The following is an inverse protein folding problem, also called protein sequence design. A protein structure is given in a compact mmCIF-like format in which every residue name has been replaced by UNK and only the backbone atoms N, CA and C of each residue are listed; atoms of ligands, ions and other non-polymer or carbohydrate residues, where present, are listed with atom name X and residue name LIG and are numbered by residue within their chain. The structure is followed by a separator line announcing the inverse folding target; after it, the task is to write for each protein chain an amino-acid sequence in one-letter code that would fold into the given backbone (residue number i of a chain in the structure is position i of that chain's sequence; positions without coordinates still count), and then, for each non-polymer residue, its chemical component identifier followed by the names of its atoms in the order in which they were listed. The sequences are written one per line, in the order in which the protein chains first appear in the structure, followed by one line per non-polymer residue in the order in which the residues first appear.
data_IF_284075233539
#
_entry.id   IF_284075233539
#
_cell.length_a   1.000
_cell.length_b   1.000
_cell.length_c   1.000
_cell.angle_alpha   90.00
_cell.angle_beta   90.00
_cell.angle_gamma   90.00
#
_symmetry.space_group_name_H-M   'P 1'
#
loop_
_entity.id
_entity.type
_entity.pdbx_description
1 polymer ?
#
# COMPACT_ATOMS: atom_id res chain seq x y z
N UNK A 1 -7.90 -13.14 9.11
CA UNK A 1 -7.69 -11.65 8.05
C UNK A 1 -7.69 -11.12 9.64
N UNK A 2 -6.18 -10.49 9.98
CA UNK A 2 -6.25 -9.87 11.02
C UNK A 2 -7.14 -8.38 11.47
N UNK A 3 -7.45 -7.90 10.44
CA UNK A 3 -8.15 -6.13 10.84
C UNK A 3 -8.80 -5.94 9.48
N UNK A 4 -10.20 -5.28 9.48
CA UNK A 4 -11.09 -4.95 8.38
C UNK A 4 -11.18 -3.78 8.61
N UNK A 5 -10.88 -2.55 8.05
CA UNK A 5 -11.54 -0.95 7.85
C UNK A 5 -12.44 -0.78 6.50
N UNK A 6 -13.54 -0.25 6.56
CA UNK A 6 -14.42 0.16 5.47
C UNK A 6 -15.43 -1.04 5.22
N UNK A 7 -15.39 -0.99 4.12
CA UNK A 7 -16.04 -2.27 3.04
C UNK A 7 -15.26 -2.75 2.57
N UNK A 8 -15.21 -3.90 2.93
CA UNK A 8 -13.93 -5.41 2.70
C UNK A 8 -14.82 -6.44 2.53
N UNK A 9 -14.99 -6.90 1.48
CA UNK A 9 -15.39 -8.22 1.04
C UNK A 9 -14.55 -9.92 0.32
N UNK A 10 -15.48 -10.60 0.83
CA UNK A 10 -14.94 -12.15 0.85
C UNK A 10 -15.61 -12.41 -0.22
N UNK A 11 -14.59 -13.56 -1.28
CA UNK A 11 -15.78 -14.51 -2.40
C UNK A 11 -14.43 -15.88 -1.77
N UNK A 12 -15.43 -16.50 -2.20
CA UNK A 12 -14.91 -17.82 -1.84
C UNK A 12 -15.41 -18.75 -3.44
N UNK A 13 -14.33 -19.88 -3.84
CA UNK A 13 -14.59 -20.19 -4.89
C UNK A 13 -16.00 -20.35 -5.87
N UNK A 14 -16.19 -20.31 -6.17
CA UNK A 14 -17.64 -20.16 -7.48
C UNK A 14 -19.37 -19.48 -6.54
N UNK A 15 -18.67 -18.86 -5.37
CA UNK A 15 -19.62 -17.99 -4.42
C UNK A 15 -19.57 -16.72 -4.87
N UNK A 16 -20.96 -15.66 -4.13
CA UNK A 16 -21.05 -14.23 -4.87
C UNK A 16 -20.28 -13.52 -3.09
N UNK A 17 -19.94 -12.22 -3.79
CA UNK A 17 -19.13 -11.72 -2.56
C UNK A 17 -19.89 -11.44 -1.24
N UNK A 18 -19.17 -11.30 -0.20
CA UNK A 18 -19.83 -11.07 1.06
C UNK A 18 -19.15 -10.04 1.65
N UNK A 19 -19.55 -9.11 3.02
CA UNK A 19 -18.94 -8.37 3.66
C UNK A 19 -17.84 -9.61 4.60
N UNK A 20 -16.43 -9.12 4.45
CA UNK A 20 -15.68 -9.48 5.44
C UNK A 20 -15.79 -9.35 7.17
N UNK A 21 -14.97 -10.31 7.58
CA UNK A 21 -14.76 -9.69 9.28
C UNK A 21 -13.68 -10.10 9.28
N UNK A 22 -13.09 -9.44 10.96
CA UNK A 22 -12.15 -9.49 11.30
C UNK A 22 -12.55 -11.03 11.83
N UNK A 23 -10.65 -11.61 12.02
CA UNK A 23 -10.89 -12.86 12.75
C UNK A 23 -11.34 -14.09 11.23
N UNK A 24 -11.67 -13.30 10.00
CA UNK A 24 -12.54 -14.18 9.32
C UNK A 24 -11.16 -15.19 8.67
N UNK A 25 -11.09 -16.82 9.01
CA UNK A 25 -10.18 -17.65 8.15
C UNK A 25 -10.28 -17.13 6.61
N UNK A 26 -8.73 -17.35 5.64
CA UNK A 26 -8.97 -17.20 4.63
C UNK A 26 -8.38 -18.83 3.81
N UNK A 27 -8.71 -19.01 3.05
CA UNK A 27 -9.11 -20.70 2.21
C UNK A 27 -8.06 -20.25 0.98
N UNK A 28 -7.64 -21.32 0.43
CA UNK A 28 -6.84 -21.25 -0.61
C UNK A 28 -7.92 -21.56 -2.20
N UNK A 29 -8.19 -20.43 -2.38
CA UNK A 29 -8.76 -19.76 -3.31
C UNK A 29 -9.71 -18.70 -2.91
N UNK A 30 -10.06 -18.28 -2.15
CA UNK A 30 -10.74 -17.00 -1.26
C UNK A 30 -9.99 -15.61 -2.15
N UNK A 31 -10.96 -14.96 -2.21
CA UNK A 31 -10.73 -13.59 -2.97
C UNK A 31 -11.14 -12.67 -2.05
N UNK A 32 -10.49 -11.75 -1.58
CA UNK A 32 -10.39 -10.40 -1.04
C UNK A 32 -10.32 -9.43 -1.88
N UNK A 33 -11.47 -8.43 -1.68
CA UNK A 33 -11.46 -7.16 -2.45
C UNK A 33 -11.77 -6.24 -1.37
N UNK A 34 -10.77 -4.90 -1.23
CA UNK A 34 -11.45 -3.64 -0.52
C UNK A 34 -12.17 -2.43 -1.59
N UNK A 35 -13.21 -2.01 -1.19
CA UNK A 35 -13.90 -0.86 -1.77
C UNK A 35 -12.98 0.24 -1.98
N UNK A 36 -13.78 1.64 -1.95
CA UNK A 36 -12.78 3.10 -2.11
C UNK A 36 -12.80 3.11 -0.61
N UNK A 37 -12.04 3.81 -0.32
CA UNK A 37 -11.63 3.87 1.00
C UNK A 37 -11.78 3.06 2.35
N UNK A 38 -11.55 1.99 1.66
CA UNK A 38 -11.30 0.79 2.71
C UNK A 38 -9.51 -0.02 2.63
N UNK A 39 -9.63 -0.97 3.11
CA UNK A 39 -8.41 -1.76 3.26
C UNK A 39 -8.22 -2.92 4.44
N UNK A 40 -7.38 -3.50 4.15
CA UNK A 40 -7.68 -4.92 4.73
C UNK A 40 -6.24 -5.82 5.03
N UNK A 41 -6.08 -5.97 6.29
CA UNK A 41 -4.42 -6.43 6.64
C UNK A 41 -4.66 -8.08 6.59
N UNK A 42 -3.88 -8.84 5.92
CA UNK A 42 -4.37 -10.09 5.91
C UNK A 42 -2.41 -10.96 7.14
N UNK A 43 -3.42 -11.27 8.10
CA UNK A 43 -2.76 -12.39 8.44
C UNK A 43 -1.65 -13.84 8.23
N UNK A 44 -0.68 -13.83 8.53
CA UNK A 44 -0.14 -15.36 8.43
C UNK A 44 0.87 -15.59 9.63
N UNK A 45 0.77 -16.73 10.29
CA UNK A 45 2.12 -17.23 11.10
C UNK A 45 3.43 -16.59 10.95
N UNK A 46 3.71 -16.22 9.74
CA UNK A 46 5.20 -15.35 9.68
C UNK A 46 5.20 -14.13 9.35
N UNK A 47 4.11 -13.55 8.79
CA UNK A 47 3.76 -12.44 7.95
C UNK A 47 2.78 -11.31 7.87
N UNK A 48 2.23 -10.26 7.29
CA UNK A 48 1.00 -9.39 7.58
C UNK A 48 1.32 -8.79 6.40
N UNK A 49 0.41 -8.74 5.61
CA UNK A 49 0.03 -8.53 4.18
C UNK A 49 -0.90 -7.44 4.14
N UNK A 50 -0.71 -5.70 4.10
CA UNK A 50 -1.78 -5.22 3.66
C UNK A 50 -2.36 -4.83 2.66
N UNK A 51 -3.21 -4.71 2.41
CA UNK A 51 -4.12 -5.07 0.81
C UNK A 51 -4.58 -3.28 0.69
N UNK A 52 -4.07 -2.53 0.21
CA UNK A 52 -4.76 -1.10 0.38
C UNK A 52 -6.15 -1.10 -0.63
N UNK A 53 -6.60 0.29 -1.00
CA UNK A 53 -7.93 1.01 -1.30
C UNK A 53 -7.76 0.40 -2.74
N UNK A 54 -9.34 0.12 -3.01
CA UNK A 54 -10.03 -0.67 -4.20
C UNK A 54 -8.84 -1.50 -5.08
N UNK A 55 -8.26 -2.13 -3.74
CA UNK A 55 -7.69 -3.69 -4.62
C UNK A 55 -8.52 -5.17 -4.49
N UNK A 56 -7.96 -6.09 -5.17
CA UNK A 56 -8.30 -7.39 -5.17
C UNK A 56 -7.49 -8.50 -5.17
N UNK A 57 -7.19 -9.51 -4.03
CA UNK A 57 -6.54 -10.13 -4.11
C UNK A 57 -6.87 -11.72 -3.84
N UNK A 58 -6.20 -12.83 -4.33
CA UNK A 58 -6.65 -14.00 -4.10
C UNK A 58 -5.45 -14.86 -3.39
N UNK A 59 -5.66 -16.10 -2.74
CA UNK A 59 -4.71 -16.55 -1.90
C UNK A 59 -4.78 -17.69 -3.09
N UNK A 60 -3.90 -18.07 -3.42
CA UNK A 60 -3.24 -19.31 -4.45
C UNK A 60 -2.55 -20.27 -3.39
N UNK A 61 -1.55 -19.90 -2.53
CA UNK A 61 -1.09 -21.00 -1.91
C UNK A 61 -0.29 -20.28 -0.37
N UNK A 62 -0.62 -22.04 -0.07
CA UNK A 62 -0.33 -21.47 2.14
C UNK A 62 1.10 -21.98 2.09
N UNK A 63 1.72 -22.87 1.51
CA UNK A 63 2.91 -23.41 1.36
C UNK A 63 4.16 -22.53 1.32
N UNK A 64 4.04 -21.84 0.10
CA UNK A 64 4.78 -20.90 -0.51
C UNK A 64 3.79 -20.32 -0.34
N UNK A 65 3.46 -18.99 0.42
CA UNK A 65 2.62 -17.87 0.51
C UNK A 65 2.30 -17.21 -1.00
N UNK A 66 1.51 -17.61 -1.71
CA UNK A 66 1.42 -17.02 -3.37
C UNK A 66 0.12 -15.77 -3.12
N UNK A 67 0.13 -14.90 -3.41
CA UNK A 67 -1.29 -14.12 -3.23
C UNK A 67 -0.75 -13.54 -5.04
N UNK A 68 -2.23 -13.51 -5.43
CA UNK A 68 -2.51 -13.11 -6.84
C UNK A 68 -3.47 -11.85 -6.50
N UNK A 69 -2.47 -10.61 -7.18
CA UNK A 69 -3.28 -9.40 -7.19
C UNK A 69 -3.41 -8.90 -8.61
N UNK A 70 -5.15 -8.87 -8.51
CA UNK A 70 -5.94 -8.57 -9.92
C UNK A 70 -5.66 -6.74 -10.18
N UNK A 71 -5.82 -5.84 -8.94
CA UNK A 71 -5.94 -4.66 -8.88
C UNK A 71 -5.44 -4.27 -7.90
N UNK A 72 -5.07 -2.99 -8.08
CA UNK A 72 -4.57 -2.32 -6.38
C UNK A 72 -3.24 -2.05 -6.06
N UNK A 73 -2.63 -2.49 -4.58
CA UNK A 73 -1.62 -2.63 -4.54
C UNK A 73 -2.00 -3.25 -2.84
N UNK A 74 -0.89 -4.01 -2.60
CA UNK A 74 -0.11 -4.70 -1.57
C UNK A 74 0.81 -3.99 -1.02
N UNK A 75 1.00 -3.87 0.36
CA UNK A 75 2.30 -3.48 0.67
C UNK A 75 2.66 -4.87 1.82
N UNK A 76 3.86 -5.64 1.32
CA UNK A 76 4.35 -6.70 2.06
C UNK A 76 5.59 -6.49 3.21
N UNK A 77 5.90 -6.82 4.35
CA UNK A 77 6.81 -6.46 5.41
C UNK A 77 7.34 -8.09 5.63
N UNK A 78 7.81 -8.80 4.87
CA UNK A 78 7.93 -10.26 5.48
C UNK A 78 9.31 -10.40 6.55
N UNK A 79 8.70 -10.43 7.61
CA UNK A 79 10.36 -10.69 8.59
C UNK A 79 11.31 -12.09 8.15
N UNK A 80 10.90 -12.93 7.04
CA UNK A 80 11.63 -14.10 6.57
C UNK A 80 11.43 -15.03 5.71
N UNK A 81 10.47 -14.57 4.98
CA UNK A 81 9.62 -15.72 4.32
C UNK A 81 9.40 -15.68 2.79
N UNK A 82 9.38 -16.76 2.19
CA UNK A 82 9.33 -16.42 0.71
C UNK A 82 7.98 -16.51 0.12
N UNK A 83 7.44 -15.15 -0.16
CA UNK A 83 6.53 -14.77 -0.31
C UNK A 83 6.92 -14.24 -1.94
N UNK A 84 5.44 -14.55 -2.84
CA UNK A 84 5.27 -14.53 -4.13
C UNK A 84 3.68 -13.81 -4.12
N UNK A 85 3.90 -13.00 -5.07
CA UNK A 85 3.30 -11.91 -5.79
C UNK A 85 2.73 -12.51 -7.19
N UNK A 86 1.59 -12.59 -7.26
CA UNK A 86 1.28 -13.27 -9.01
C UNK A 86 0.59 -12.47 -9.62
N UNK A 87 1.01 -11.74 -10.59
CA UNK A 87 -0.06 -10.25 -11.64
C UNK A 87 -0.37 -10.68 -13.27
N UNK A 88 -1.08 -10.27 -13.09
CA UNK A 88 -1.44 -10.94 -14.92
C UNK A 88 -0.10 -10.10 -15.50
N UNK A 89 0.94 -9.39 -15.52
CA UNK A 89 1.89 -9.06 -16.15
C UNK A 89 3.45 -10.02 -15.38
N UNK A 90 3.36 -9.71 -14.27
CA UNK A 90 5.11 -10.55 -13.80
C UNK A 90 4.50 -11.54 -12.08
N UNK A 91 5.47 -12.13 -11.94
CA UNK A 91 5.50 -12.77 -10.94
C UNK A 91 6.90 -12.09 -10.15
N UNK A 92 6.69 -11.62 -8.79
CA UNK A 92 7.61 -10.75 -8.07
C UNK A 92 7.42 -11.89 -6.55
N UNK A 93 8.76 -11.80 -6.23
CA UNK A 93 9.16 -12.92 -4.82
C UNK A 93 10.34 -12.09 -4.39
N UNK A 94 10.53 -11.69 -2.73
CA UNK A 94 11.21 -10.63 -2.10
C UNK A 94 11.14 -11.10 -1.02
N UNK A 95 12.67 -10.96 0.26
CA UNK A 95 12.68 -11.25 1.09
C UNK A 95 12.96 -9.91 2.02
N UNK A 96 12.26 -8.63 1.44
CA UNK A 96 12.24 -7.50 2.77
C UNK A 96 10.86 -6.71 2.06
N UNK A 97 11.06 -5.71 2.84
CA UNK A 97 9.52 -4.63 2.84
C UNK A 97 9.37 -4.31 1.47
N UNK A 98 8.04 -4.82 0.60
CA UNK A 98 8.36 -4.31 -0.71
C UNK A 98 7.11 -4.34 -1.21
N UNK A 99 6.60 -3.03 -1.97
CA UNK A 99 5.19 -2.52 -2.63
C UNK A 99 4.88 -3.06 -3.84
N UNK A 100 4.11 -4.09 -4.42
CA UNK A 100 3.70 -4.33 -5.41
C UNK A 100 2.09 -3.77 -5.27
N UNK A 101 2.06 -2.95 -6.91
CA UNK A 101 1.00 -2.02 -7.38
C UNK A 101 0.35 -2.43 -8.67
N UNK A 102 -0.82 -2.89 -9.10
CA UNK A 102 -1.65 -3.41 -10.28
C UNK A 102 -2.36 -2.49 -10.64
N UNK A 103 -2.27 -1.68 -11.78
CA UNK A 103 -3.07 -0.49 -12.55
C UNK A 103 -2.62 -0.32 -13.83
N UNK A 104 -4.06 0.04 -14.76
CA UNK A 104 -4.01 0.22 -16.21
C UNK A 104 -2.80 -0.64 -16.78
N UNK A 105 -2.86 -1.91 -16.81
CA UNK A 105 -2.08 -2.79 -17.33
C UNK A 105 -1.01 -3.30 -17.41
N UNK A 106 -0.59 -2.66 -15.81
CA UNK A 106 1.13 -2.30 -15.45
C UNK A 106 0.90 -2.73 -14.37
N UNK A 107 1.94 -3.76 -13.79
CA UNK A 107 2.37 -4.22 -12.53
C UNK A 107 4.47 -3.05 -11.61
N UNK A 108 3.44 -2.23 -11.21
CA UNK A 108 4.81 -1.29 -10.41
C UNK A 108 5.26 -2.26 -9.17
N UNK A 109 6.49 -2.13 -9.39
CA UNK A 109 7.61 -3.03 -8.12
C UNK A 109 8.41 -2.12 -7.51
N UNK A 110 8.14 -2.20 -5.77
CA UNK A 110 8.99 -1.36 -5.59
C UNK A 110 10.17 -2.57 -4.10
N UNK A 111 11.36 -1.86 -3.82
CA UNK A 111 11.98 -2.46 -3.12
C UNK A 111 12.34 -1.65 -1.92
N UNK A 112 11.98 -1.60 -0.86
CA UNK A 112 12.64 -0.47 0.06
C UNK A 112 13.59 -1.63 1.10
N UNK A 113 13.76 -2.36 1.22
CA UNK A 113 14.70 -3.02 2.43
C UNK A 113 14.73 -4.37 1.73
N UNK A 114 16.15 -5.35 1.56
CA UNK A 114 15.93 -6.71 1.04
C UNK A 114 16.46 -6.50 0.19
N UNK A 115 15.64 -7.32 -0.61
CA UNK A 115 15.62 -7.63 -2.61
C UNK A 115 14.18 -7.96 -2.77
N UNK A 116 13.75 -8.06 -4.23
CA UNK A 116 12.95 -8.51 -4.80
C UNK A 116 13.56 -8.83 -6.18
N UNK A 117 12.65 -9.59 -6.97
CA UNK A 117 12.63 -10.40 -7.99
C UNK A 117 11.36 -10.33 -8.71
N UNK A 118 11.60 -9.74 -9.91
CA UNK A 118 10.49 -9.26 -10.71
C UNK A 118 10.56 -10.21 -12.23
N UNK A 119 9.88 -11.17 -12.36
CA UNK A 119 10.08 -12.09 -13.47
C UNK A 119 8.87 -11.72 -14.37
N UNK A 120 9.36 -11.79 -15.68
CA UNK A 120 7.97 -11.48 -16.69
C UNK A 120 8.52 -12.10 -18.25
N UNK A 121 7.74 -12.68 -19.06
CA UNK A 121 8.36 -13.23 -20.58
C UNK A 121 9.52 -14.18 -20.08
N UNK A 122 10.27 -14.40 -19.03
CA UNK A 122 11.37 -15.25 -19.74
C UNK A 122 12.30 -14.62 -19.07
N UNK A 123 12.06 -13.31 -18.51
CA UNK A 123 13.38 -12.44 -17.94
C UNK A 123 13.17 -12.16 -16.68
N UNK A 124 14.54 -11.81 -15.87
CA UNK A 124 14.16 -11.71 -14.32
C UNK A 124 15.01 -10.32 -14.38
N UNK A 125 14.33 -9.53 -12.95
CA UNK A 125 15.04 -8.44 -12.73
C UNK A 125 14.92 -8.51 -11.24
N UNK A 126 16.61 -8.07 -11.24
CA UNK A 126 16.34 -8.41 -9.15
C UNK A 126 16.69 -6.77 -8.69
N UNK A 127 15.74 -6.08 -7.72
CA UNK A 127 15.91 -5.01 -7.21
C UNK A 127 16.50 -4.98 -5.89
N UNK A 128 17.45 -4.12 -6.09
CA UNK A 128 18.10 -4.23 -4.65
C UNK A 128 17.14 -3.45 -3.76
N UNK A 129 18.02 -2.90 -3.02
CA UNK A 129 17.62 -1.69 -1.37
C UNK A 129 17.48 -0.39 -2.75
N UNK A 130 15.85 0.28 -2.11
CA UNK A 130 15.65 1.72 -3.07
C UNK A 130 15.54 1.24 -4.44
N UNK A 131 15.12 0.65 -4.89
CA UNK A 131 15.06 0.07 -6.50
C UNK A 131 13.47 -0.45 -6.86
N UNK A 132 13.17 0.44 -7.93
CA UNK A 132 11.65 -0.21 -8.16
C UNK A 132 11.84 -0.49 -9.94
N UNK A 133 10.94 -0.85 -9.64
CA UNK A 133 10.63 -1.58 -12.01
C UNK A 133 9.20 -1.29 -12.25
N UNK A 134 8.52 -1.16 -13.36
CA UNK A 134 7.56 -1.73 -14.36
C UNK A 134 7.42 -2.74 -15.07
N UNK A 135 6.62 -3.20 -14.77
CA UNK A 135 5.97 -4.39 -16.15
C UNK A 135 4.76 -4.01 -16.54
N UNK A 136 5.05 -3.85 -17.76
CA UNK A 136 3.88 -3.31 -18.72
C UNK A 136 3.17 -4.77 -19.44
N UNK A 137 1.84 -4.59 -19.94
CA UNK A 137 1.55 -6.03 -20.22
C UNK A 137 1.93 -6.59 -21.94
N UNK A 138 2.39 -7.65 -21.73
CA UNK A 138 3.07 -8.33 -22.67
C UNK A 138 5.11 -7.69 -23.21
N UNK A 139 5.36 -7.24 -21.79
CA UNK A 139 6.95 -6.88 -21.63
C UNK A 139 7.39 -7.36 -20.82
N UNK A 140 8.69 -7.30 -20.57
CA UNK A 140 9.83 -7.84 -19.55
C UNK A 140 9.70 -6.78 -18.79
N UNK A 141 9.90 -7.07 -17.33
CA UNK A 141 10.51 -5.97 -16.18
C UNK A 141 11.64 -4.89 -17.30
N UNK A 142 11.17 -3.60 -16.51
CA UNK A 142 12.05 -2.59 -17.31
C UNK A 142 13.65 -2.51 -16.49
N UNK A 143 14.43 -1.87 -17.03
CA UNK A 143 15.32 -1.70 -16.28
C UNK A 143 15.15 -1.21 -14.69
N UNK A 144 15.66 -1.55 -13.06
CA UNK A 144 15.66 -1.10 -12.35
C UNK A 144 15.96 0.66 -12.12
N UNK A 145 14.77 1.42 -11.61
CA UNK A 145 15.09 2.65 -11.22
C UNK A 145 15.37 2.88 -9.51
N UNK A 146 15.97 3.93 -9.34
CA UNK A 146 16.04 4.47 -8.51
C UNK A 146 15.13 5.13 -7.92
N UNK A 147 15.02 4.53 -6.81
CA UNK A 147 14.16 5.55 -6.00
C UNK A 147 14.22 6.75 -5.28
N UNK A 148 13.63 7.75 -5.29
CA UNK A 148 13.77 9.14 -4.80
C UNK A 148 14.13 9.24 -3.44
N UNK A 149 14.75 9.93 -2.41
CA UNK A 149 14.39 9.64 -0.77
C UNK A 149 13.03 9.99 -0.44
N UNK A 150 12.75 9.52 0.47
CA UNK A 150 11.56 9.80 1.14
C UNK A 150 10.76 11.01 1.92
N UNK A 151 10.08 11.61 1.09
CA UNK A 151 9.74 13.23 1.35
C UNK A 151 9.93 13.51 3.31
N UNK A 152 9.98 14.68 3.60
CA UNK A 152 10.11 15.43 4.86
C UNK A 152 8.81 15.76 4.81
N UNK A 153 8.37 15.75 5.96
CA UNK A 153 7.10 16.44 6.84
C UNK A 153 8.12 18.07 7.36
N UNK A 154 7.25 19.07 6.84
CA UNK A 154 7.52 20.41 7.49
C UNK A 154 6.01 20.74 8.83
N UNK A 155 4.84 20.24 8.24
CA UNK A 155 3.72 20.75 9.04
C UNK A 155 2.77 20.03 8.91
N UNK A 156 1.38 19.63 10.13
CA UNK A 156 2.19 18.96 11.03
C UNK A 156 3.18 18.35 11.33
N UNK A 157 3.89 18.16 12.00
CA UNK A 157 5.15 17.35 12.42
C UNK A 157 4.53 16.18 13.63
N UNK A 158 5.88 15.44 13.98
CA UNK A 158 5.29 14.32 15.28
C UNK A 158 4.56 14.94 16.59
N UNK A 159 4.62 16.43 16.89
CA UNK A 159 3.84 17.42 17.46
C UNK A 159 2.50 17.10 17.47
N UNK A 160 1.53 16.16 18.10
CA UNK A 160 0.68 16.89 17.81
C UNK A 160 0.08 18.03 17.67
N UNK A 161 -0.86 18.21 16.08
CA UNK A 161 -1.77 19.53 16.35
C UNK A 161 -2.90 19.45 16.50
N UNK A 162 -3.42 20.18 17.19
CA UNK A 162 -5.09 20.28 17.94
C UNK A 162 -5.92 20.87 16.96
N UNK A 163 -6.75 20.63 16.04
CA UNK A 163 -7.90 21.31 15.40
C UNK A 163 -9.27 20.62 15.95
N UNK A 164 -10.51 21.94 15.36
CA UNK A 164 -11.61 21.56 15.42
C UNK A 164 -12.37 20.57 14.73
N UNK A 165 -13.76 19.49 14.86
CA UNK A 165 -14.15 18.73 13.88
C UNK A 165 -14.59 19.76 12.76
N UNK A 166 -13.96 19.45 11.39
CA UNK A 166 -13.66 19.96 10.09
C UNK A 166 -13.54 21.16 9.97
N UNK A 167 -12.52 21.47 11.01
CA UNK A 167 -11.75 22.97 10.24
C UNK A 167 -9.96 22.23 9.56
N UNK A 168 -9.94 23.37 9.08
CA UNK A 168 -8.86 23.12 7.71
C UNK A 168 -7.78 22.93 8.80
N UNK A 169 -6.81 21.99 8.29
CA UNK A 169 -5.46 21.79 8.74
C UNK A 169 -4.71 21.67 7.20
N UNK A 170 -3.80 22.48 6.90
CA UNK A 170 -3.04 22.37 6.09
C UNK A 170 -1.64 21.34 6.28
N UNK A 171 -1.50 20.24 5.67
CA UNK A 171 -0.25 19.38 5.19
C UNK A 171 0.80 19.99 4.59
N UNK A 172 1.96 19.72 5.34
CA UNK A 172 3.10 20.32 4.13
C UNK A 172 3.84 19.45 4.07
N UNK A 173 5.24 19.59 3.17
CA UNK A 173 6.18 18.47 3.33
C UNK A 173 7.20 19.02 1.90
N UNK A 174 8.22 18.74 1.86
CA UNK A 174 9.07 18.99 0.72
C UNK A 174 10.12 17.41 0.62
N UNK A 175 9.99 17.68 -1.20
CA UNK A 175 10.82 16.40 -1.80
C UNK A 175 11.52 16.91 -2.63
N UNK A 176 12.44 16.34 -3.27
CA UNK A 176 12.42 16.84 -5.16
C UNK A 176 11.71 16.09 -6.32
N UNK A 177 10.42 15.23 -5.88
CA UNK A 177 9.60 14.94 -6.92
C UNK A 177 8.21 15.63 -7.01
N UNK A 178 8.10 15.43 -8.73
CA UNK A 178 6.88 15.87 -9.09
C UNK A 178 5.15 15.20 -8.54
N UNK A 179 5.38 14.69 -7.76
CA UNK A 179 3.85 13.72 -7.63
C UNK A 179 4.19 13.51 -6.19
N UNK A 180 3.50 12.91 -5.84
CA UNK A 180 3.24 12.23 -3.87
C UNK A 180 2.50 11.45 -3.83
N UNK A 181 2.17 10.48 -3.44
CA UNK A 181 1.27 9.86 -2.38
C UNK A 181 1.10 10.31 -0.92
N UNK A 182 -0.03 11.01 -0.50
CA UNK A 182 -0.50 11.28 0.57
C UNK A 182 -1.43 10.30 1.39
N UNK A 183 -0.94 9.69 2.20
CA UNK A 183 -2.16 9.15 3.15
C UNK A 183 -2.26 9.40 4.65
N UNK A 184 -4.10 9.76 5.47
CA UNK A 184 -3.79 9.95 6.37
C UNK A 184 -4.69 8.91 6.70
N UNK A 185 -4.19 8.66 8.02
CA UNK A 185 -4.92 7.00 9.04
C UNK A 185 -5.00 7.82 10.42
N UNK A 186 -6.19 6.49 11.21
CA UNK A 186 -6.49 6.52 12.06
C UNK A 186 -5.43 6.23 12.85
N UNK A 187 -4.78 6.41 14.43
CA UNK A 187 -3.74 6.31 15.25
C UNK A 187 -3.76 4.98 15.29
N UNK A 188 -5.36 4.35 15.33
CA UNK A 188 -5.66 2.53 15.55
C UNK A 188 -5.76 1.79 15.00
N UNK A 189 -5.27 2.53 13.56
CA UNK A 189 -5.57 2.20 11.94
C UNK A 189 -4.68 2.33 11.09
N UNK A 190 -3.86 1.06 10.80
CA UNK A 190 -3.34 0.93 9.31
C UNK A 190 -3.70 1.19 8.02
N UNK A 191 -5.16 1.65 7.88
CA UNK A 191 -5.96 2.02 6.97
C UNK A 191 -6.15 3.61 6.74
N UNK A 192 -6.05 4.14 5.40
CA UNK A 192 -5.93 5.10 5.08
C UNK A 192 -7.15 5.56 5.48
N UNK A 193 -7.89 7.09 5.92
CA UNK A 193 -9.07 7.29 5.69
C UNK A 193 -9.00 8.80 4.38
N UNK A 194 -7.94 8.85 4.34
CA UNK A 194 -7.24 9.58 2.78
C UNK A 194 -6.22 8.80 2.09
N UNK A 195 -6.48 8.51 1.06
CA UNK A 195 -5.36 8.22 0.24
C UNK A 195 -5.53 9.00 -1.18
N UNK A 196 -4.67 9.38 -1.61
CA UNK A 196 -4.55 10.17 -2.71
C UNK A 196 -3.42 10.68 -3.49
N UNK A 197 -3.09 10.82 -4.75
CA UNK A 197 -2.08 11.18 -5.62
C UNK A 197 -2.37 12.86 -6.06
N UNK A 198 -1.13 13.52 -5.23
CA UNK A 198 -0.72 14.86 -5.38
C UNK A 198 0.24 15.36 -5.98
N UNK A 199 0.07 16.37 -6.75
CA UNK A 199 1.12 17.44 -7.80
C UNK A 199 1.67 18.29 -6.97
N UNK A 200 1.19 18.72 -5.70
CA UNK A 200 1.32 19.90 -5.03
C UNK A 200 2.69 19.34 -3.80
N UNK A 201 3.21 20.44 -3.10
CA UNK A 201 3.74 20.00 -1.96
C UNK A 201 3.05 20.49 -0.79
N UNK A 202 2.27 20.75 -0.86
CA UNK A 202 0.41 20.65 0.12
C UNK A 202 -0.33 20.14 0.11
N UNK A 203 -1.60 20.21 1.04
CA UNK A 203 -2.90 19.59 1.06
C UNK A 203 -3.55 20.26 1.78
N UNK A 204 -5.12 20.97 2.19
CA UNK A 204 -6.07 21.07 2.67
C UNK A 204 -6.67 19.86 3.08
N UNK A 205 -6.44 19.58 4.84
CA UNK A 205 -7.54 18.41 4.69
C UNK A 205 -8.02 19.11 6.03
N UNK A 206 -9.19 18.28 5.78
CA UNK A 206 -10.40 18.45 6.85
C UNK A 206 -11.23 17.13 7.52
N UNK A 207 -10.92 16.71 8.60
CA UNK A 207 -11.34 15.62 9.35
C UNK A 207 -12.80 15.87 9.69
N UNK A 208 -14.27 15.61 9.56
CA UNK A 208 -15.50 15.25 10.28
C UNK A 208 -15.58 14.34 11.08
N UNK A 209 -14.73 13.79 11.60
CA UNK A 209 -14.34 12.47 12.83
C UNK A 209 -13.77 13.47 14.12
N UNK A 210 -13.93 12.86 14.72
CA UNK A 210 -12.81 13.13 16.23
C UNK A 210 -11.83 11.67 16.60
N UNK A 211 -10.97 11.88 16.90
CA UNK A 211 -9.90 11.10 16.86
C UNK A 211 -8.03 11.27 17.02
N UNK A 212 -7.29 10.70 16.95
CA UNK A 212 -6.07 11.06 16.46
C UNK A 212 -5.62 10.45 15.35
N UNK A 213 -5.40 11.43 14.05
CA UNK A 213 -4.47 10.66 13.18
C UNK A 213 -3.29 11.13 12.85
N UNK A 214 -2.83 9.80 11.92
CA UNK A 214 -1.34 10.32 11.51
C UNK A 214 -1.31 10.30 9.95
N UNK A 215 -0.20 10.78 9.88
CA UNK A 215 -0.42 10.98 8.03
C UNK A 215 1.10 11.10 7.55
N UNK A 216 1.25 10.34 6.59
CA UNK A 216 2.75 10.10 5.71
C UNK A 216 2.39 10.56 4.02
N UNK A 217 3.75 10.62 3.75
CA UNK A 217 3.44 10.94 1.99
C UNK A 217 4.96 10.26 1.52
N UNK A 218 4.62 9.68 0.61
CA UNK A 218 5.82 9.16 -0.21
C UNK A 218 5.61 10.07 -1.82
N UNK A 219 6.78 9.81 -2.44
CA UNK A 219 7.16 10.36 -3.65
C UNK A 219 7.52 9.70 -4.55
N UNK A 220 6.59 10.11 -6.05
CA UNK A 220 6.80 9.36 -7.34
C UNK A 220 7.98 9.79 -8.15
N UNK A 221 8.82 8.73 -8.60
CA UNK A 221 9.38 9.13 -9.56
C UNK A 221 8.97 8.28 -10.52
N UNK A 222 8.33 8.84 -11.33
CA UNK A 222 8.00 8.14 -12.74
C UNK A 222 7.10 7.07 -12.29
N UNK A 223 7.41 5.88 -12.29
CA UNK A 223 6.60 4.58 -11.75
C UNK A 223 6.98 3.51 -10.64
N UNK A 224 7.24 4.62 -10.31
CA UNK A 224 8.60 4.04 -8.68
C UNK A 224 8.28 4.78 -7.51
N UNK A 225 7.62 4.58 -6.41
CA UNK A 225 7.52 4.98 -5.23
C UNK A 225 8.14 4.97 -3.95
N UNK A 226 8.98 6.20 -3.75
CA UNK A 226 9.82 5.84 -2.39
C UNK A 226 9.18 5.70 -0.52
N UNK A 227 9.89 5.12 0.02
CA UNK A 227 9.68 5.00 1.23
C UNK A 227 8.63 6.20 1.51
N UNK A 228 7.56 5.82 2.49
CA UNK A 228 7.37 7.10 2.97
C UNK A 228 7.80 7.87 3.84
N UNK A 229 7.43 9.41 4.19
CA UNK A 229 8.28 10.20 5.36
C UNK A 229 8.21 9.52 6.38
N UNK A 230 8.57 10.20 7.61
CA UNK A 230 8.03 9.76 8.67
C UNK A 230 6.51 10.75 8.89
N UNK A 231 6.02 10.44 10.13
CA UNK A 231 4.18 10.56 10.63
C UNK A 231 4.17 11.96 10.77
N UNK A 232 3.66 12.63 10.70
CA UNK A 232 2.47 13.49 11.25
C UNK A 232 1.46 13.21 11.87
N UNK A 233 1.38 14.02 12.88
CA UNK A 233 0.18 13.92 13.95
C UNK A 233 -0.74 15.23 13.98
N UNK A 234 -2.20 14.57 13.88
CA UNK A 234 -3.47 15.68 14.11
C UNK A 234 -4.56 14.86 15.47
N UNK A 235 -4.55 15.93 16.13
CA UNK A 235 -5.74 15.49 17.34
C UNK A 235 -6.90 16.27 16.96
N UNK A 236 -8.18 15.87 16.51
CA UNK A 236 -9.48 16.62 15.81
C UNK A 236 -10.55 16.62 17.82
N UNK A 237 -10.67 17.59 17.58
CA UNK A 237 -11.62 17.49 19.18
C UNK A 237 -12.47 18.10 18.54
N UNK A 238 -13.22 17.88 20.27
CA UNK A 238 -14.71 18.90 19.99
C UNK A 238 -14.95 20.55 19.87
N UNK A 239 -15.88 21.07 19.69
CA UNK A 239 -15.99 22.20 19.17
C UNK A 239 -15.61 23.37 20.45
#
# INVERSE_FOLDING_TARGET
MGFVEGEVEIQQPGGSWRKASEDQSLAIGDRVRTLPGSTARLEFPWTAIAVGDGSEVALQNQRVLTLRLEIGRIDIDPEQTLLQVVTAEATVSGSGRTLVRREGGATFVGSYNGGANVEAKGAIVRLGVNKGTVVKTDGPPAEPLAMGPAPKIIAPGADPRYVKVAEAVRLKWKGPETAYHLEVLSIDSDVPVVSIDISALEYELRLPWLGTFRWRVAGRTGPVESEPSGEGLICVVEK
#
